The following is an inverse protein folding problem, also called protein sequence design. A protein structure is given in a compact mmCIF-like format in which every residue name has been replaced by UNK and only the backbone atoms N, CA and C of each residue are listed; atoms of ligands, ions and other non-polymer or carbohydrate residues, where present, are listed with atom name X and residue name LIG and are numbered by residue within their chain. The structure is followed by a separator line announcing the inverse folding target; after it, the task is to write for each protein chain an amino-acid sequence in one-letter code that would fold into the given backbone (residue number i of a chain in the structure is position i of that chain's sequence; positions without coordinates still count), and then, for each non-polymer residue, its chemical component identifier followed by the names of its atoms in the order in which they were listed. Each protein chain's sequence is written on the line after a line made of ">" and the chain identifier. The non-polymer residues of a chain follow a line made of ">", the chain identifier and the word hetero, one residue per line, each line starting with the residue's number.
data_IF_536757976342
#
_entry.id   IF_536757976342
#
_cell.length_a   1.000
_cell.length_b   1.000
_cell.length_c   1.000
_cell.angle_alpha   90.00
_cell.angle_beta   90.00
_cell.angle_gamma   90.00
#
_symmetry.space_group_name_H-M   'P 1'
#
loop_
_entity.id
_entity.type
_entity.pdbx_description
1 polymer ?
#
# COMPACT_ATOMS: atom_id res chain seq x y z
N UNK A 1 -27.94 -44.34 19.39
CA UNK A 1 -28.34 -43.00 19.17
C UNK A 1 -27.41 -42.18 18.49
N UNK A 2 -27.89 -41.76 17.39
CA UNK A 2 -27.23 -41.02 16.26
C UNK A 2 -26.62 -39.26 17.19
N UNK A 3 -25.48 -38.79 16.72
CA UNK A 3 -25.28 -37.29 17.59
C UNK A 3 -24.43 -37.19 16.07
N UNK A 4 -25.63 -37.11 15.10
CA UNK A 4 -25.14 -36.07 14.11
C UNK A 4 -24.91 -34.81 14.72
N UNK A 5 -24.34 -33.99 13.89
CA UNK A 5 -23.99 -32.34 13.58
C UNK A 5 -24.05 -31.27 15.05
N UNK A 6 -23.01 -30.54 15.14
CA UNK A 6 -22.66 -29.27 15.86
C UNK A 6 -21.54 -29.08 15.71
N UNK A 7 -20.73 -28.38 14.84
CA UNK A 7 -20.40 -26.72 14.47
C UNK A 7 -19.87 -27.14 13.43
N UNK A 8 -20.79 -26.31 12.64
CA UNK A 8 -20.38 -25.16 11.50
C UNK A 8 -18.98 -25.01 12.19
N UNK A 9 -18.10 -24.29 11.83
CA UNK A 9 -16.66 -23.74 12.30
C UNK A 9 -17.55 -22.18 11.15
N UNK A 10 -17.99 -21.59 11.84
CA UNK A 10 -18.56 -20.23 11.60
C UNK A 10 -16.75 -19.84 11.94
N UNK A 11 -15.90 -19.69 11.34
CA UNK A 11 -15.03 -18.81 11.47
C UNK A 11 -15.75 -17.41 11.07
N UNK A 12 -15.37 -17.20 12.43
CA UNK A 12 -15.96 -16.12 12.84
C UNK A 12 -14.42 -15.10 12.59
N UNK A 13 -13.81 -14.69 11.76
CA UNK A 13 -14.12 -13.65 11.32
C UNK A 13 -14.96 -12.41 10.92
N UNK A 14 -15.72 -12.63 12.35
CA UNK A 14 -17.04 -11.33 12.48
C UNK A 14 -15.80 -10.59 13.53
N UNK A 15 -15.04 -9.83 13.16
CA UNK A 15 -15.09 -8.16 13.75
C UNK A 15 -13.99 -7.41 13.42
N UNK A 16 -14.36 -6.94 11.94
CA UNK A 16 -14.71 -4.93 11.66
C UNK A 16 -13.13 -4.38 12.40
N UNK A 17 -12.07 -4.80 12.28
CA UNK A 17 -10.45 -4.86 13.47
C UNK A 17 -9.36 -4.02 11.96
N UNK A 18 -10.04 -4.33 11.06
CA UNK A 18 -8.41 -3.78 9.80
C UNK A 18 -9.70 -2.46 9.09
N UNK A 19 -10.63 -1.97 9.13
CA UNK A 19 -11.27 -0.95 8.68
C UNK A 19 -10.52 0.56 8.53
N UNK A 20 -9.47 0.18 9.71
CA UNK A 20 -9.01 1.08 9.74
C UNK A 20 -6.88 0.96 9.38
N UNK A 21 -7.18 -0.18 9.41
CA UNK A 21 -5.35 -0.50 8.02
C UNK A 21 -5.52 0.48 6.97
N UNK A 22 -5.05 1.75 7.37
CA UNK A 22 -4.93 3.24 6.71
C UNK A 22 -4.97 2.99 5.61
N UNK A 23 -5.90 3.46 4.68
CA UNK A 23 -6.04 2.88 3.01
C UNK A 23 -4.54 3.29 3.00
N UNK A 24 -3.54 2.47 2.13
CA UNK A 24 -2.14 3.15 1.69
C UNK A 24 -2.22 4.64 1.46
N UNK A 25 -1.16 5.22 1.71
CA UNK A 25 -1.74 7.37 1.21
C UNK A 25 -1.78 7.36 -0.17
N UNK A 26 -2.54 7.67 -0.39
CA UNK A 26 -2.80 7.87 -2.43
C UNK A 26 -1.76 9.55 -2.27
N UNK A 27 -0.43 9.38 -3.16
CA UNK A 27 0.29 10.11 -3.64
C UNK A 27 -0.30 10.53 -4.83
N UNK A 28 -0.90 11.15 -5.11
CA UNK A 28 -1.24 11.78 -6.63
C UNK A 28 -0.68 12.82 -6.72
N UNK A 29 -0.21 13.60 -6.14
CA UNK A 29 1.36 15.08 -6.35
C UNK A 29 2.60 14.46 -6.35
N UNK A 30 3.25 15.17 -7.23
CA UNK A 30 4.76 14.99 -7.17
C UNK A 30 5.39 15.61 -5.27
N UNK A 31 4.58 16.72 -5.26
CA UNK A 31 4.64 17.41 -3.39
C UNK A 31 4.54 16.37 -2.43
N UNK A 32 3.30 15.45 -3.05
CA UNK A 32 2.71 14.79 -1.70
C UNK A 32 4.20 13.44 -1.46
N UNK A 33 4.24 13.12 -2.87
CA UNK A 33 5.40 12.22 -2.97
C UNK A 33 6.74 12.62 -1.89
N UNK A 34 7.34 13.65 -2.58
CA UNK A 34 8.81 13.43 -1.71
C UNK A 34 8.28 13.92 -0.37
N UNK A 35 7.46 14.73 0.03
CA UNK A 35 6.76 14.91 1.84
C UNK A 35 6.74 13.77 2.31
N UNK A 36 6.19 12.80 1.75
CA UNK A 36 6.20 11.49 2.37
C UNK A 36 7.52 10.76 2.25
N UNK A 37 8.00 10.55 1.49
CA UNK A 37 9.98 10.27 1.08
C UNK A 37 10.60 11.33 2.36
N UNK A 38 10.26 12.40 2.42
CA UNK A 38 11.34 13.09 3.44
C UNK A 38 10.61 12.35 5.17
N UNK A 39 9.38 12.33 5.21
CA UNK A 39 8.65 11.66 6.34
C UNK A 39 9.77 10.63 7.09
N UNK A 40 9.87 9.52 5.81
CA UNK A 40 10.17 8.08 6.12
C UNK A 40 11.79 8.09 6.32
N UNK A 41 12.22 8.85 5.72
CA UNK A 41 13.59 9.26 5.51
C UNK A 41 14.09 9.43 7.03
N UNK A 42 13.38 10.59 7.54
CA UNK A 42 13.13 11.36 8.94
C UNK A 42 13.00 10.04 10.06
N UNK A 43 12.62 8.95 9.85
CA UNK A 43 12.16 8.35 10.67
C UNK A 43 13.04 6.90 10.00
N UNK A 44 13.83 6.89 9.49
CA UNK A 44 15.01 5.90 8.89
C UNK A 44 14.52 4.72 8.82
N UNK A 45 13.02 4.68 8.18
CA UNK A 45 12.54 3.03 7.54
C UNK A 45 13.60 3.21 6.00
N UNK A 46 13.67 1.96 5.39
CA UNK A 46 13.81 1.61 4.44
C UNK A 46 12.74 1.40 3.09
N UNK A 47 12.51 2.31 2.40
CA UNK A 47 11.18 2.47 1.81
C UNK A 47 11.35 1.85 0.40
N UNK A 48 10.86 1.45 -0.03
CA UNK A 48 11.11 0.96 -1.59
C UNK A 48 9.77 1.68 -2.25
N UNK A 49 10.17 2.04 -3.45
CA UNK A 49 8.94 2.61 -4.16
C UNK A 49 9.01 1.37 -6.20
N UNK A 50 8.09 0.92 -5.85
CA UNK A 50 7.65 0.13 -6.68
C UNK A 50 6.76 0.78 -7.61
N UNK A 51 7.17 0.55 -9.49
CA UNK A 51 6.09 0.93 -9.65
C UNK A 51 5.29 -0.49 -10.51
N UNK A 52 4.35 -0.61 -11.15
CA UNK A 52 3.70 -1.73 -11.75
C UNK A 52 3.75 -1.90 -12.67
N UNK A 53 3.74 -3.01 -13.51
CA UNK A 53 4.59 -3.51 -14.71
C UNK A 53 4.04 -2.79 -15.96
N UNK A 54 2.46 -2.20 -15.91
CA UNK A 54 1.85 -1.62 -16.80
C UNK A 54 2.38 -0.09 -16.59
N UNK A 55 3.02 -0.05 -15.82
CA UNK A 55 3.39 1.85 -15.15
C UNK A 55 2.01 2.78 -15.00
N UNK A 56 0.84 2.21 -14.71
CA UNK A 56 0.07 2.84 -14.69
C UNK A 56 -0.60 3.00 -13.08
N UNK A 57 0.13 2.38 -12.30
CA UNK A 57 0.29 2.79 -11.27
C UNK A 57 1.68 2.61 -10.38
N UNK A 58 2.04 3.10 -9.14
CA UNK A 58 2.92 2.83 -8.23
C UNK A 58 2.09 2.47 -6.83
N UNK A 59 3.70 2.08 -5.84
CA UNK A 59 3.80 1.68 -4.58
C UNK A 59 4.71 2.15 -3.94
N UNK A 60 4.37 2.43 -2.69
CA UNK A 60 5.76 2.46 -1.66
C UNK A 60 5.54 1.12 -0.59
N UNK A 61 6.58 0.96 -1.02
CA UNK A 61 6.46 -0.33 0.33
C UNK A 61 7.27 -0.01 1.35
N UNK A 62 7.13 -0.50 2.47
CA UNK A 62 7.75 -0.14 3.89
C UNK A 62 7.76 -1.61 4.50
N UNK A 63 9.04 -2.22 5.03
CA UNK A 63 9.09 -3.85 5.29
C UNK A 63 8.36 -4.62 4.70
N UNK A 64 8.27 -4.51 3.18
CA UNK A 64 7.44 -5.49 2.29
C UNK A 64 6.03 -5.08 2.16
N UNK A 65 5.65 -4.16 3.37
CA UNK A 65 4.08 -3.73 3.14
C UNK A 65 3.63 -1.98 2.58
N UNK A 66 2.87 -1.89 1.99
CA UNK A 66 2.39 -1.10 1.06
C UNK A 66 1.93 -0.20 1.62
N UNK A 67 2.31 1.02 1.97
CA UNK A 67 2.02 1.71 2.53
C UNK A 67 1.62 3.26 2.08
N UNK A 68 1.73 3.44 0.63
CA UNK A 68 1.53 4.51 -0.02
C UNK A 68 1.38 4.08 -1.60
N UNK A 69 -0.06 4.56 -2.17
CA UNK A 69 -0.24 3.98 -3.57
C UNK A 69 0.41 5.25 -4.53
N UNK A 70 0.79 5.23 -5.49
CA UNK A 70 1.77 6.14 -6.07
C UNK A 70 0.50 6.31 -7.74
N UNK A 71 -0.09 7.24 -7.44
CA UNK A 71 -1.08 7.74 -8.90
C UNK A 71 -0.79 9.20 -9.93
N UNK A 72 -1.67 9.43 -10.91
CA UNK A 72 -1.57 10.69 -11.47
C UNK A 72 0.07 11.66 -11.74
N UNK A 73 -0.25 12.64 -11.01
CA UNK A 73 1.37 13.65 -11.38
C UNK A 73 2.75 12.36 -10.73
N UNK A 74 2.33 12.22 -9.50
CA UNK A 74 3.41 11.70 -8.61
C UNK A 74 4.69 10.16 -9.37
N UNK A 75 2.87 9.60 -10.09
CA UNK A 75 3.53 8.28 -10.75
C UNK A 75 4.40 8.60 -12.06
N UNK A 76 3.79 9.83 -12.47
CA UNK A 76 4.11 10.70 -13.70
C UNK A 76 5.60 10.91 -13.94
N UNK A 77 6.10 11.40 -12.73
CA UNK A 77 7.50 12.11 -11.64
C UNK A 77 8.32 10.50 -11.72
N UNK A 78 7.55 9.59 -11.32
CA UNK A 78 8.45 8.59 -10.66
C UNK A 78 8.85 7.80 -12.42
N UNK A 79 8.22 7.90 -13.57
CA UNK A 79 8.29 7.32 -14.62
C UNK A 79 9.84 8.56 -15.11
N UNK A 80 9.33 9.47 -15.21
CA UNK A 80 10.30 10.60 -15.75
C UNK A 80 12.15 10.53 -14.95
N UNK A 81 11.93 10.01 -13.81
CA UNK A 81 13.22 9.97 -13.30
C UNK A 81 13.98 8.55 -13.42
N UNK A 82 12.37 7.51 -13.30
CA UNK A 82 13.34 6.16 -13.71
C UNK A 82 13.66 5.86 -15.05
N UNK A 83 14.07 7.16 -16.23
CA UNK A 83 14.36 7.12 -17.35
C UNK A 83 13.97 6.44 -17.92
N UNK A 84 12.02 6.04 -18.23
CA UNK A 84 11.84 5.52 -18.77
C UNK A 84 10.62 6.82 -19.72
N UNK A 85 11.06 8.16 -19.89
CA UNK A 85 10.39 8.77 -20.89
C UNK A 85 11.06 8.38 -22.39
#
# INVERSE_FOLDING_TARGET
>A
MSSALYKQSTNFTHSTGSFLQSAPVELTTVSGYQEFLKKQEKKNYEIQTVLSEDKSHGYVLKDGEVIANIIGEAKDYLLDLAGQA
#
